data_IF_850060026633
#
_entry.id   IF_850060026633
#
_cell.length_a   1.000
_cell.length_b   1.000
_cell.length_c   1.000
_cell.angle_alpha   90.00
_cell.angle_beta   90.00
_cell.angle_gamma   90.00
#
_symmetry.space_group_name_H-M   'P 1'
#
loop_
_entity.id
_entity.type
_entity.pdbx_description
1 polymer ?
#
# COMPACT_ATOMS: atom_id res chain seq x y z
N UNK A 1 0.28 9.53 28.13
CA UNK A 1 0.62 8.40 27.12
C UNK A 1 1.39 9.25 26.08
N UNK A 2 2.90 9.09 25.82
CA UNK A 2 3.83 8.93 25.35
C UNK A 2 3.63 8.99 23.77
N UNK A 3 3.21 10.21 22.57
CA UNK A 3 3.25 9.98 21.42
C UNK A 3 3.93 9.25 20.86
N UNK A 4 3.54 7.82 19.77
CA UNK A 4 4.32 6.94 19.07
C UNK A 4 4.39 7.46 17.71
N UNK A 5 5.55 7.68 16.51
CA UNK A 5 5.39 7.83 15.47
C UNK A 5 4.80 6.54 14.80
N UNK A 6 3.93 6.87 13.99
CA UNK A 6 3.68 5.66 12.88
C UNK A 6 3.64 5.94 11.86
N UNK A 7 3.61 4.77 10.59
CA UNK A 7 2.98 5.23 9.43
C UNK A 7 1.29 4.88 9.47
N UNK A 8 1.15 5.63 8.64
CA UNK A 8 -0.39 5.50 8.00
C UNK A 8 -0.81 4.15 6.82
N UNK A 9 -1.63 3.43 7.51
CA UNK A 9 -2.19 2.29 6.52
C UNK A 9 -2.60 2.88 5.74
N UNK A 10 -2.99 3.63 5.15
CA UNK A 10 -4.16 4.38 3.94
C UNK A 10 -3.24 4.74 3.09
N UNK A 11 -2.24 5.95 3.57
CA UNK A 11 -1.39 6.60 2.39
C UNK A 11 0.46 6.44 2.87
N UNK A 12 0.64 5.82 4.25
CA UNK A 12 1.86 5.63 4.30
C UNK A 12 2.82 6.92 4.89
N UNK A 13 1.78 8.31 5.04
CA UNK A 13 2.64 8.99 5.77
C UNK A 13 2.94 8.81 7.15
N UNK A 14 3.84 9.32 7.77
CA UNK A 14 4.36 9.27 8.98
C UNK A 14 3.66 10.28 10.13
N UNK A 15 2.89 9.39 11.19
CA UNK A 15 2.37 10.84 12.24
C UNK A 15 2.23 10.55 13.89
N UNK A 16 1.94 11.35 14.82
CA UNK A 16 2.06 11.26 16.04
C UNK A 16 0.67 10.90 16.40
N UNK A 17 0.95 9.57 16.92
CA UNK A 17 -0.46 8.49 17.04
C UNK A 17 -0.80 9.04 18.35
N UNK A 18 -1.75 9.76 18.71
CA UNK A 18 -2.15 9.49 20.21
C UNK A 18 -2.45 8.49 21.03
N UNK A 19 -3.01 7.76 20.09
CA UNK A 19 -3.30 5.90 21.01
C UNK A 19 -2.33 4.80 19.64
N UNK A 20 -2.20 3.57 21.07
CA UNK A 20 -1.99 2.42 20.38
C UNK A 20 -2.07 1.95 19.37
N UNK A 21 -3.76 2.36 19.00
CA UNK A 21 -4.58 1.64 18.15
C UNK A 21 -4.82 2.19 16.92
N UNK A 22 -4.50 3.67 16.82
CA UNK A 22 -4.52 4.79 15.96
C UNK A 22 -4.04 3.75 14.20
N UNK A 23 -4.54 3.53 13.56
CA UNK A 23 -4.54 3.10 12.33
C UNK A 23 -3.66 4.06 11.22
N UNK A 24 -4.53 5.03 10.98
CA UNK A 24 -4.49 5.94 10.03
C UNK A 24 -4.11 7.27 10.51
N UNK A 25 -3.35 8.75 10.01
CA UNK A 25 -3.27 10.03 10.12
C UNK A 25 -4.29 10.96 10.37
N UNK A 26 -5.60 10.59 9.36
CA UNK A 26 -6.23 11.70 9.79
C UNK A 26 -7.97 11.14 9.35
N UNK A 27 -8.84 11.95 9.44
CA UNK A 27 -9.98 11.40 9.50
C UNK A 27 -10.76 11.87 7.38
N UNK A 28 -9.78 12.43 7.05
CA UNK A 28 -9.57 11.99 5.58
C UNK A 28 -8.90 10.38 5.16
N UNK A 29 -7.53 9.95 5.36
CA UNK A 29 -7.61 8.81 5.68
C UNK A 29 -8.53 7.63 5.91
N UNK A 30 -9.05 7.50 7.10
CA UNK A 30 -10.49 7.23 7.87
C UNK A 30 -11.45 6.96 6.74
N UNK A 31 -11.95 8.26 6.12
CA UNK A 31 -13.27 8.17 4.82
C UNK A 31 -12.63 7.51 3.84
N UNK A 32 -11.67 8.16 3.10
CA UNK A 32 -11.25 7.55 1.96
C UNK A 32 -10.86 5.87 1.89
N UNK A 33 -10.61 4.99 3.32
CA UNK A 33 -10.19 3.97 3.38
C UNK A 33 -11.60 2.92 3.07
N UNK A 34 -12.45 3.45 4.41
CA UNK A 34 -13.60 3.21 4.47
C UNK A 34 -14.51 3.80 3.19
N UNK A 35 -14.61 4.17 2.39
CA UNK A 35 -15.15 4.19 1.13
C UNK A 35 -14.87 3.26 0.15
N UNK A 36 -13.28 3.04 0.00
CA UNK A 36 -13.03 1.87 -1.51
C UNK A 36 -13.61 0.90 -1.02
N UNK A 37 -13.24 0.62 0.78
CA UNK A 37 -13.99 -0.54 1.25
C UNK A 37 -15.19 -0.79 1.05
N UNK A 38 -16.30 0.11 1.22
CA UNK A 38 -17.69 0.57 1.02
C UNK A 38 -17.79 0.07 -0.45
N UNK A 39 -17.41 0.59 -1.71
CA UNK A 39 -17.79 0.45 -2.94
C UNK A 39 -16.95 -0.78 -3.58
N UNK A 40 -15.29 -1.26 -2.95
CA UNK A 40 -14.92 -2.23 -3.81
C UNK A 40 -14.65 -3.72 -3.30
N UNK A 41 -15.01 -3.82 -1.91
CA UNK A 41 -14.91 -4.84 -0.82
C UNK A 41 -15.82 -5.34 0.58
N UNK A 42 -16.82 -4.68 -0.14
CA UNK A 42 -18.20 -4.85 0.80
C UNK A 42 -18.76 -5.86 1.71
N UNK A 43 -17.80 -7.21 0.97
CA UNK A 43 -17.93 -8.33 1.98
C UNK A 43 -17.00 -8.33 2.73
N UNK A 44 -15.97 -7.52 2.61
CA UNK A 44 -15.26 -8.12 4.00
C UNK A 44 -15.60 -7.13 4.94
N UNK A 45 -15.91 -7.50 6.16
CA UNK A 45 -15.72 -6.47 7.52
C UNK A 45 -14.52 -5.19 7.18
N UNK A 46 -14.62 -4.41 8.22
CA UNK A 46 -13.76 -3.44 8.30
C UNK A 46 -12.51 -3.98 9.02
N UNK A 47 -12.41 -4.95 10.24
CA UNK A 47 -11.12 -5.89 10.48
C UNK A 47 -10.24 -6.23 9.21
N UNK A 48 -11.56 -7.29 8.68
CA UNK A 48 -10.62 -7.96 7.49
C UNK A 48 -10.21 -7.38 6.55
N UNK A 49 -10.53 -5.98 6.23
CA UNK A 49 -10.15 -5.08 5.26
C UNK A 49 -8.96 -4.35 6.22
N UNK A 50 -8.73 -3.95 6.90
CA UNK A 50 -7.19 -3.85 7.33
C UNK A 50 -6.62 -4.31 7.40
N UNK A 51 -7.03 -5.54 7.82
CA UNK A 51 -5.85 -6.98 8.00
C UNK A 51 -5.45 -6.88 6.45
N UNK A 52 -6.12 -7.04 5.58
CA UNK A 52 -5.78 -7.66 4.10
C UNK A 52 -4.80 -5.95 3.52
N UNK A 53 -5.09 -4.69 4.10
CA UNK A 53 -3.74 -3.31 3.85
C UNK A 53 -2.95 -3.93 4.41
N UNK A 54 -2.55 -4.40 5.72
CA UNK A 54 -1.26 -4.72 6.35
C UNK A 54 -0.71 -6.17 5.50
N UNK A 55 -1.38 -7.32 4.84
CA UNK A 55 -1.07 -7.73 4.45
C UNK A 55 0.03 -7.35 3.19
N UNK A 56 -0.96 -6.67 2.21
CA UNK A 56 -0.19 -5.79 0.75
C UNK A 56 1.03 -4.81 1.61
N UNK A 57 0.81 -4.34 2.44
CA UNK A 57 2.22 -3.79 3.11
C UNK A 57 3.10 -4.46 3.18
N UNK A 58 2.59 -6.17 4.03
CA UNK A 58 4.05 -6.58 3.86
C UNK A 58 4.30 -6.96 2.86
N UNK A 59 4.01 -7.13 1.73
CA UNK A 59 4.44 -7.68 0.71
C UNK A 59 4.64 -6.71 -0.42
N UNK A 60 4.56 -5.45 0.24
CA UNK A 60 5.11 -4.37 -0.86
C UNK A 60 4.50 -3.55 -1.43
N UNK A 61 3.49 -3.96 -1.05
CA UNK A 61 2.21 -3.47 -2.53
C UNK A 61 1.12 -2.57 -1.95
N UNK A 62 0.35 -1.55 -2.53
CA UNK A 62 -0.68 -1.32 -1.87
C UNK A 62 -2.07 -0.40 -2.75
N UNK A 63 -3.08 -0.17 -2.28
CA UNK A 63 -4.29 -0.03 -3.39
C UNK A 63 -4.72 1.34 -3.67
N UNK A 64 -4.01 2.16 -2.23
CA UNK A 64 -4.24 3.66 -2.68
C UNK A 64 -3.17 4.25 -3.34
N UNK A 65 -3.29 4.68 -4.50
CA UNK A 65 -2.49 4.81 -5.82
C UNK A 65 -1.29 6.17 -4.88
N UNK A 66 -1.69 6.99 -4.02
CA UNK A 66 -1.01 7.51 -3.18
C UNK A 66 -0.11 7.51 -2.12
N UNK A 67 -0.06 6.09 -2.11
CA UNK A 67 0.78 5.57 -0.79
C UNK A 67 1.97 5.30 -1.59
N UNK A 68 3.21 5.55 -1.28
CA UNK A 68 4.89 5.21 -1.38
C UNK A 68 5.14 3.76 -1.90
N UNK A 69 4.13 2.98 -1.25
CA UNK A 69 4.04 1.37 -2.14
C UNK A 69 4.03 1.47 -3.89
N UNK A 70 3.25 2.43 -4.28
CA UNK A 70 3.00 2.09 -5.36
C UNK A 70 3.94 2.64 -6.67
N UNK A 71 4.75 3.39 -6.00
CA UNK A 71 5.95 4.28 -6.41
C UNK A 71 6.98 2.92 -6.51
N UNK A 72 7.21 2.41 -5.72
CA UNK A 72 8.01 1.07 -5.48
C UNK A 72 7.60 -0.38 -6.35
N UNK A 73 6.31 -0.72 -6.32
CA UNK A 73 5.55 -1.21 -6.99
C UNK A 73 5.81 -1.31 -8.90
N UNK A 74 5.64 0.12 -9.14
CA UNK A 74 6.03 0.59 -10.26
C UNK A 74 6.99 0.13 -10.75
N UNK A 75 8.16 1.10 -10.53
CA UNK A 75 9.69 1.01 -10.47
C UNK A 75 10.49 -0.55 -10.52
N UNK A 76 9.73 -1.59 -9.42
CA UNK A 76 10.10 -3.13 -9.75
C UNK A 76 9.28 -3.55 -11.02
N UNK A 77 8.06 -3.40 -11.72
CA UNK A 77 7.41 -3.73 -12.54
C UNK A 77 8.75 -3.23 -14.01
N UNK A 78 8.84 -2.05 -13.55
CA UNK A 78 10.38 -1.14 -15.08
C UNK A 78 10.86 -1.95 -14.89
N UNK A 79 11.61 -2.80 -13.70
CA UNK A 79 13.27 -3.50 -13.80
C UNK A 79 12.48 -4.61 -14.41
N UNK A 80 11.56 -5.18 -14.23
CA UNK A 80 11.16 -6.80 -14.68
C UNK A 80 10.96 -6.44 -16.44
N UNK A 81 10.68 -5.36 -16.74
CA UNK A 81 9.94 -4.97 -18.08
C UNK A 81 11.32 -5.26 -18.80
N UNK A 82 12.43 -4.14 -18.15
CA UNK A 82 13.58 -4.16 -18.18
C UNK A 82 14.76 -5.40 -18.41
N UNK A 83 14.61 -6.24 -17.73
CA UNK A 83 15.14 -7.75 -18.22
C UNK A 83 14.43 -8.37 -18.74
N UNK A 84 13.16 -8.52 -19.06
CA UNK A 84 12.59 -9.28 -20.12
C UNK A 84 13.18 -8.77 -21.49
N UNK A 85 13.46 -7.99 -21.64
CA UNK A 85 14.14 -7.00 -22.91
C UNK A 85 14.85 -7.51 -23.28
N UNK A 86 16.03 -7.37 -22.43
CA UNK A 86 17.66 -8.16 -22.39
C UNK A 86 17.41 -9.67 -22.64
N UNK A 87 16.63 -10.36 -22.22
CA UNK A 87 16.57 -11.10 -22.60
C UNK A 87 15.70 -12.11 -23.64
N UNK A 88 15.02 -10.87 -24.31
CA UNK A 88 14.70 -11.42 -25.74
C UNK A 88 16.08 -11.10 -26.76
N UNK A 89 16.28 -10.01 -26.50
CA UNK A 89 18.09 -9.54 -27.32
C UNK A 89 19.03 -10.68 -27.26
N UNK A 90 19.01 -10.99 -25.92
CA UNK A 90 20.26 -12.10 -25.97
C UNK A 90 20.00 -13.55 -26.48
N UNK A 91 18.52 -13.57 -26.44
CA UNK A 91 18.27 -14.85 -26.76
C UNK A 91 17.77 -14.76 -28.95
N UNK A 92 17.86 -13.77 -29.77
CA UNK A 92 17.84 -13.15 -31.02
C UNK A 92 19.37 -13.19 -31.48
N UNK A 93 20.25 -13.20 -30.52
CA UNK A 93 21.67 -13.47 -30.79
C UNK A 93 22.30 -14.66 -31.02
N UNK A 94 21.77 -15.49 -31.43
CA UNK A 94 22.26 -17.16 -31.61
C UNK A 94 22.29 -17.34 -33.23
#
# INVERSE_FOLDING_TARGET
>A
MADVQRACIWCGNTYQAKRSSAKVCSTKCSNEMNYVRARDWDWLTPDEFTQTLMNWIASGSHMNPKHPLVAVDNALADVYRSLNNLLKVAGEIK
#
